data_IF_758290595691
#
_entry.id   IF_758290595691
#
_cell.length_a   1.000
_cell.length_b   1.000
_cell.length_c   1.000
_cell.angle_alpha   90.00
_cell.angle_beta   90.00
_cell.angle_gamma   90.00
#
_symmetry.space_group_name_H-M   'P 1'
#
loop_
_entity.id
_entity.type
_entity.pdbx_description
1 polymer ?
#
# COMPACT_ATOMS: atom_id res chain seq x y z
N UNK A 1 -5.84 15.37 -7.53
CA UNK A 1 -4.44 15.16 -6.87
C UNK A 1 -3.70 13.83 -7.30
N UNK A 2 -3.03 13.96 -8.34
CA UNK A 2 -2.36 12.61 -8.62
C UNK A 2 -1.05 12.75 -8.22
N UNK A 3 -1.21 11.36 -7.37
CA UNK A 3 0.51 10.92 -6.73
C UNK A 3 0.55 9.51 -7.50
N UNK A 4 1.79 10.04 -7.84
CA UNK A 4 2.54 8.97 -8.46
C UNK A 4 2.78 7.75 -7.61
N UNK A 5 2.99 6.50 -8.24
CA UNK A 5 3.58 5.10 -7.01
C UNK A 5 5.15 5.85 -6.42
N UNK A 6 6.14 6.14 -7.20
CA UNK A 6 6.95 6.50 -6.47
C UNK A 6 6.97 8.01 -5.19
N UNK A 7 6.38 8.70 -5.73
CA UNK A 7 5.97 9.91 -4.35
C UNK A 7 5.38 9.11 -3.22
N UNK A 8 4.40 8.28 -3.20
CA UNK A 8 3.81 7.15 -2.21
C UNK A 8 4.81 6.59 -1.79
N UNK A 9 5.88 5.81 -2.56
CA UNK A 9 7.05 5.16 -1.64
C UNK A 9 7.75 5.92 -0.90
N UNK A 10 7.90 7.24 -1.56
CA UNK A 10 8.68 8.54 -0.78
C UNK A 10 8.05 8.36 0.55
N UNK A 11 6.72 8.85 0.46
CA UNK A 11 5.87 8.99 1.86
C UNK A 11 6.03 7.83 3.09
N UNK A 12 5.91 6.42 2.01
CA UNK A 12 5.80 5.70 2.97
C UNK A 12 7.41 5.00 3.72
N UNK A 13 8.29 5.43 2.76
CA UNK A 13 9.73 5.30 3.39
C UNK A 13 9.61 6.25 4.38
N UNK A 14 9.34 7.48 4.26
CA UNK A 14 10.04 8.63 5.82
C UNK A 14 9.37 8.43 6.64
N UNK A 15 7.77 7.64 6.35
CA UNK A 15 7.05 7.58 8.00
C UNK A 15 8.07 6.27 8.52
N UNK A 16 8.03 5.38 8.05
CA UNK A 16 8.41 4.02 8.36
C UNK A 16 9.97 4.21 9.00
N UNK A 17 10.71 5.34 8.39
CA UNK A 17 12.02 5.22 8.74
C UNK A 17 12.71 4.19 8.22
N UNK A 18 12.34 3.24 6.95
CA UNK A 18 13.13 2.17 6.28
C UNK A 18 12.27 1.76 5.41
N UNK A 19 13.60 1.17 4.11
CA UNK A 19 13.61 1.03 2.75
C UNK A 19 12.07 0.35 2.75
N UNK A 20 11.17 0.75 1.38
CA UNK A 20 10.13 -0.06 1.14
C UNK A 20 10.47 -0.75 0.01
N UNK A 21 9.96 -1.85 -0.31
CA UNK A 21 9.59 -2.54 -1.99
C UNK A 21 8.40 -2.45 -2.88
N UNK A 22 8.44 -2.48 -3.57
CA UNK A 22 6.73 -1.79 -4.10
C UNK A 22 6.83 -3.40 -5.09
N UNK A 23 5.79 -4.72 -4.24
CA UNK A 23 5.40 -5.87 -5.03
C UNK A 23 3.94 -5.53 -5.73
N UNK A 24 3.98 -6.34 -6.75
CA UNK A 24 2.51 -6.42 -7.13
C UNK A 24 2.65 -8.02 -6.99
N UNK A 25 1.18 -8.36 -6.46
CA UNK A 25 0.21 -9.62 -6.07
C UNK A 25 -0.87 -9.83 -7.24
N UNK A 26 -1.18 -10.67 -7.64
CA UNK A 26 -2.75 -10.85 -7.85
C UNK A 26 -3.56 -12.08 -7.57
N UNK A 27 -5.19 -12.16 -7.84
CA UNK A 27 -5.57 -13.17 -8.01
C UNK A 27 -6.52 -13.40 -8.65
N UNK A 28 -7.36 -14.52 -9.14
CA UNK A 28 -8.39 -14.12 -10.53
C UNK A 28 -9.19 -12.87 -9.84
N UNK A 29 -9.34 -12.69 -9.47
CA UNK A 29 -10.20 -11.33 -9.84
C UNK A 29 -9.94 -9.80 -9.42
N UNK A 30 -8.75 -9.59 -8.65
CA UNK A 30 -8.12 -8.77 -8.44
C UNK A 30 -6.40 -8.26 -8.34
N UNK A 31 -5.71 -6.70 -8.86
CA UNK A 31 -4.73 -6.84 -9.05
C UNK A 31 -4.20 -5.96 -7.78
N UNK A 32 -3.22 -6.14 -6.81
CA UNK A 32 -2.60 -5.62 -6.18
C UNK A 32 -1.15 -5.15 -5.22
N UNK A 33 -0.90 -4.00 -5.25
CA UNK A 33 0.44 -3.32 -5.14
C UNK A 33 0.64 -3.49 -3.79
N UNK A 34 1.29 -3.71 -3.29
CA UNK A 34 2.01 -3.84 -1.77
C UNK A 34 3.46 -2.81 -1.55
N UNK A 35 3.50 -1.91 -0.60
CA UNK A 35 4.27 -0.98 0.03
C UNK A 35 5.04 -1.84 0.79
N UNK A 36 6.03 -2.60 1.02
CA UNK A 36 6.94 -3.95 1.74
C UNK A 36 7.87 -4.02 2.24
N UNK A 37 8.39 -3.83 3.71
CA UNK A 37 9.37 -3.67 3.72
C UNK A 37 10.11 -4.81 3.57
N UNK A 38 11.80 -5.11 3.05
CA UNK A 38 12.24 -6.10 2.27
C UNK A 38 12.07 -7.71 3.02
N UNK A 39 11.74 -7.83 4.56
CA UNK A 39 11.71 -9.39 5.02
C UNK A 39 10.00 -9.57 4.93
N UNK A 40 9.60 -9.14 5.12
CA UNK A 40 8.25 -9.60 4.65
C UNK A 40 7.56 -10.64 3.29
N UNK A 41 7.08 -11.23 4.07
CA UNK A 41 6.90 -12.49 3.10
C UNK A 41 5.23 -13.15 2.72
N UNK A 42 4.84 -11.90 2.04
CA UNK A 42 3.73 -11.71 1.46
C UNK A 42 3.19 -12.85 0.23
N UNK A 43 2.50 -13.70 -0.18
CA UNK A 43 2.25 -14.00 -1.33
C UNK A 43 0.83 -14.23 -1.79
N UNK A 44 -0.18 -14.27 -0.78
CA UNK A 44 -1.30 -14.31 -1.71
C UNK A 44 -1.99 -12.91 -0.85
N UNK A 45 -3.44 -12.77 -1.27
CA UNK A 45 -4.70 -12.00 -0.18
C UNK A 45 -6.14 -12.84 -0.49
N UNK A 46 -7.01 -12.32 0.08
CA UNK A 46 -8.50 -12.39 0.20
C UNK A 46 -9.15 -11.17 0.85
N UNK A 47 -10.48 -10.88 -0.17
CA UNK A 47 -11.09 -9.44 0.32
C UNK A 47 -12.31 -10.58 0.83
N UNK A 48 -12.11 -10.17 2.60
CA UNK A 48 -13.52 -10.10 3.32
C UNK A 48 -14.12 -8.96 3.66
N UNK A 49 -15.69 -9.22 3.78
CA UNK A 49 -16.53 -8.18 3.35
C UNK A 49 -16.49 -7.30 4.76
N UNK A 50 -15.74 -8.38 6.00
CA UNK A 50 -16.14 -7.65 7.87
C UNK A 50 -14.73 -7.17 8.17
N UNK A 51 -14.01 -8.00 7.77
CA UNK A 51 -11.86 -7.74 8.08
C UNK A 51 -11.25 -7.04 6.64
N UNK A 52 -11.96 -6.48 5.47
CA UNK A 52 -11.05 -6.38 4.40
C UNK A 52 -10.09 -7.43 3.52
N UNK A 53 -8.92 -6.83 3.16
CA UNK A 53 -8.02 -7.23 2.96
C UNK A 53 -6.85 -7.85 3.97
N UNK A 54 -7.18 -9.19 3.85
CA UNK A 54 -6.42 -9.86 4.50
C UNK A 54 -5.13 -10.73 3.75
N UNK A 55 -4.24 -11.20 3.97
CA UNK A 55 -2.94 -11.36 3.44
C UNK A 55 -2.17 -12.92 3.71
N UNK A 56 -0.89 -13.46 3.30
CA UNK A 56 -1.39 -14.72 3.55
C UNK A 56 0.16 -14.87 3.22
N UNK A 57 1.00 -15.67 3.77
CA UNK A 57 2.58 -16.11 3.79
C UNK A 57 2.59 -17.34 2.79
N UNK A 58 3.48 -17.76 2.37
CA UNK A 58 3.71 -18.97 1.21
C UNK A 58 3.64 -20.00 2.05
N UNK A 59 3.23 -20.37 3.15
CA UNK A 59 2.41 -21.58 3.66
C UNK A 59 0.96 -21.75 3.86
N UNK A 60 0.48 -20.32 3.64
CA UNK A 60 -0.71 -20.02 3.56
C UNK A 60 -1.85 -19.78 4.87
N UNK A 61 -0.08 -19.67 5.36
CA UNK A 61 -0.54 -18.63 7.16
C UNK A 61 -1.08 -17.32 7.26
N UNK A 62 -2.17 -17.10 7.39
CA UNK A 62 -2.73 -15.42 7.83
C UNK A 62 -1.61 -14.73 8.50
N UNK A 63 -1.26 -13.39 7.44
CA UNK A 63 0.00 -12.51 8.30
C UNK A 63 -0.75 -11.24 9.55
N UNK A 64 -0.14 -12.04 10.52
CA UNK A 64 -1.14 -11.28 11.29
C UNK A 64 0.15 -9.64 12.17
N UNK A 65 1.24 -9.19 10.87
CA UNK A 65 1.82 -7.81 10.79
C UNK A 65 1.05 -7.26 10.22
N UNK A 66 1.33 -6.05 10.16
CA UNK A 66 0.37 -4.62 9.36
C UNK A 66 1.43 -4.42 8.48
N UNK A 67 0.65 -4.62 6.87
CA UNK A 67 1.15 -4.15 5.58
C UNK A 67 1.23 -2.67 5.37
N UNK A 68 2.68 -2.19 5.36
CA UNK A 68 2.90 -0.69 5.43
C UNK A 68 1.93 0.11 4.46
N UNK A 69 1.56 -0.46 3.90
CA UNK A 69 0.29 -0.04 2.69
C UNK A 69 0.02 -0.74 1.35
N UNK A 70 -1.09 -0.78 1.08
CA UNK A 70 -1.29 -1.35 -0.33
C UNK A 70 -2.34 -0.44 -0.66
N UNK A 71 -2.45 -0.79 -2.54
CA UNK A 71 -3.42 -0.18 -3.49
C UNK A 71 -4.34 -1.40 -4.20
N UNK A 72 -5.77 -1.44 -3.70
CA UNK A 72 -6.29 -2.35 -4.90
C UNK A 72 -6.24 -1.58 -6.21
N UNK A 73 -6.22 -2.37 -7.48
CA UNK A 73 -5.83 -2.09 -8.78
C UNK A 73 -6.78 -0.92 -9.03
N UNK A 74 -8.13 -0.80 -8.67
CA UNK A 74 -9.24 0.78 -8.54
C UNK A 74 -8.79 2.02 -8.48
N UNK A 75 -7.67 1.30 -6.69
CA UNK A 75 -7.13 2.61 -6.82
C UNK A 75 -6.44 3.50 -7.57
N UNK A 76 -5.83 2.68 -8.44
CA UNK A 76 -4.31 2.84 -9.65
C UNK A 76 -5.29 3.39 -10.73
N UNK A 77 -4.48 4.44 -11.73
CA UNK A 77 -4.57 5.10 -13.13
C UNK A 77 -3.65 5.33 -13.67
N UNK A 78 -3.24 4.92 -14.68
CA UNK A 78 -2.29 4.97 -15.38
C UNK A 78 -0.89 5.36 -14.56
N UNK A 79 -0.54 4.38 -13.43
CA UNK A 79 0.50 5.09 -12.71
C UNK A 79 0.23 6.12 -11.51
N UNK A 80 -0.57 6.40 -11.20
CA UNK A 80 -1.16 7.22 -10.39
C UNK A 80 -2.37 6.91 -9.36
N UNK A 81 -2.18 7.60 -8.44
CA UNK A 81 -3.39 7.09 -7.26
C UNK A 81 -4.52 7.64 -7.30
N UNK A 82 -5.58 7.48 -7.43
CA UNK A 82 -6.64 8.18 -7.89
C UNK A 82 -7.74 8.28 -6.50
N UNK A 83 -7.60 7.80 -5.15
CA UNK A 83 -8.08 7.76 -3.55
C UNK A 83 -6.98 8.12 -2.75
N UNK A 84 -6.29 8.70 -2.73
CA UNK A 84 -5.28 9.21 -1.69
C UNK A 84 -5.28 9.08 -0.41
N UNK A 85 -7.02 9.51 -0.09
CA UNK A 85 -7.55 10.20 1.24
C UNK A 85 -8.13 8.87 2.01
N UNK A 86 -8.11 7.41 1.01
CA UNK A 86 -8.83 6.61 1.61
C UNK A 86 -7.10 5.99 1.91
N UNK A 87 -6.22 6.15 1.98
CA UNK A 87 -5.11 4.86 2.03
C UNK A 87 -4.91 5.52 3.38
N UNK A 88 -3.81 4.56 4.02
CA UNK A 88 -3.39 4.26 5.46
C UNK A 88 -1.66 4.41 5.11
N UNK A 89 -1.11 4.65 5.92
CA UNK A 89 0.23 3.90 6.32
C UNK A 89 0.59 3.52 7.41
N UNK A 90 0.31 2.09 7.65
CA UNK A 90 0.97 1.15 8.80
C UNK A 90 -0.12 1.26 9.83
N UNK A 91 -1.43 1.02 9.00
CA UNK A 91 -3.03 1.10 9.47
C UNK A 91 -3.37 2.32 10.26
N UNK A 92 -2.47 3.50 9.96
CA UNK A 92 -2.94 4.82 10.35
C UNK A 92 -3.17 6.04 8.89
N UNK A 93 -4.31 6.99 9.24
CA UNK A 93 -4.76 7.73 8.25
C UNK A 93 -4.04 8.35 7.72
N UNK A 94 -3.40 9.28 6.75
CA UNK A 94 -2.47 10.20 6.51
C UNK A 94 -2.72 11.50 7.10
N UNK A 95 -2.11 12.09 7.91
CA UNK A 95 -1.99 13.42 8.83
C UNK A 95 -1.94 14.62 7.53
N UNK A 96 -2.29 15.97 8.22
CA UNK A 96 -1.73 16.72 7.44
C UNK A 96 -0.45 17.50 7.01
N UNK A 97 0.77 16.82 7.49
CA UNK A 97 1.96 16.76 7.09
C UNK A 97 2.16 15.64 5.90
N UNK A 98 1.34 14.79 5.99
CA UNK A 98 1.92 13.72 4.79
C UNK A 98 0.59 14.38 3.92
N UNK A 99 -0.22 14.85 3.80
CA UNK A 99 -1.05 15.44 3.16
C UNK A 99 -0.10 16.67 1.79
N UNK A 100 0.43 17.17 2.60
CA UNK A 100 1.49 18.45 2.59
C UNK A 100 2.97 18.17 1.59
N UNK A 101 3.43 16.97 2.19
CA UNK A 101 4.12 16.07 1.41
C UNK A 101 3.84 16.01 -0.24
N UNK A 102 3.05 15.36 -0.15
CA UNK A 102 2.13 14.82 -1.33
C UNK A 102 1.66 16.12 -2.40
N UNK A 103 1.72 16.95 -1.83
CA UNK A 103 1.15 18.26 -2.28
C UNK A 103 2.64 18.82 -3.03
N UNK A 104 3.98 18.66 -2.36
CA UNK A 104 5.02 19.64 -2.79
C UNK A 104 5.85 18.62 -3.65
N UNK A 105 5.77 17.29 -3.43
CA UNK A 105 6.25 16.53 -4.57
C UNK A 105 5.44 15.51 -5.59
N UNK A 106 4.20 16.56 -5.91
CA UNK A 106 4.00 16.27 -7.63
C UNK A 106 5.03 16.40 -8.66
N UNK A 107 5.75 15.03 -9.17
CA UNK A 107 5.93 15.13 -10.26
C UNK A 107 4.98 15.25 -11.90
#
# INVERSE_FOLDING_TARGET
MEISLTTWKALVEKKLKKKVLIKMIWNDEEKMTLFITPNMKINSFLYDEKEGYLFYDIAGNLVDYPIPSYLPEKDLENGYITKPSSLTINQQPLTKEDMEFLKTNIS
#
